data_IF_451559433111
#
_entry.id   IF_451559433111
#
_cell.length_a   1.000
_cell.length_b   1.000
_cell.length_c   1.000
_cell.angle_alpha   90.00
_cell.angle_beta   90.00
_cell.angle_gamma   90.00
#
_symmetry.space_group_name_H-M   'P 1'
#
loop_
_entity.id
_entity.type
_entity.pdbx_description
1 polymer ?
#
# COMPACT_ATOMS: atom_id res chain seq x y z
N UNK A 1 -35.15 17.06 12.26
CA UNK A 1 -33.91 15.63 12.85
C UNK A 1 -34.37 15.58 14.02
N UNK A 2 -34.99 14.76 14.42
CA UNK A 2 -35.16 14.13 15.58
C UNK A 2 -34.17 13.81 16.60
N UNK A 3 -33.89 14.25 17.83
CA UNK A 3 -33.01 14.35 18.32
C UNK A 3 -32.97 12.71 19.11
N UNK A 4 -32.57 11.85 18.47
CA UNK A 4 -31.99 10.42 18.91
C UNK A 4 -31.69 10.38 20.28
N UNK A 5 -32.06 10.30 21.25
CA UNK A 5 -31.48 10.01 22.76
C UNK A 5 -30.93 8.77 22.91
N UNK A 6 -29.61 8.70 23.06
CA UNK A 6 -29.14 7.49 23.45
C UNK A 6 -28.28 7.72 25.07
N UNK A 7 -28.80 6.76 25.86
CA UNK A 7 -28.30 6.98 26.76
C UNK A 7 -27.18 6.52 27.57
N UNK A 8 -26.00 7.31 27.69
CA UNK A 8 -24.39 7.40 28.59
C UNK A 8 -24.45 5.44 28.65
N UNK A 9 -25.43 5.14 29.61
CA UNK A 9 -25.31 3.56 29.73
C UNK A 9 -25.49 2.20 28.86
N UNK A 10 -26.00 2.77 27.68
CA UNK A 10 -25.98 1.57 26.69
C UNK A 10 -25.32 2.08 25.71
N UNK A 11 -24.88 2.75 25.46
CA UNK A 11 -23.59 2.80 24.73
C UNK A 11 -22.02 2.23 25.84
N UNK A 12 -22.02 2.62 26.86
CA UNK A 12 -21.28 1.79 28.01
C UNK A 12 -20.74 0.26 28.20
N UNK A 13 -22.13 -0.02 27.62
CA UNK A 13 -22.78 -1.40 27.38
C UNK A 13 -22.06 -2.54 26.24
N UNK A 14 -22.37 -1.57 24.85
CA UNK A 14 -21.89 -2.19 23.99
C UNK A 14 -20.31 -1.98 24.31
N UNK A 15 -19.77 -1.01 24.34
CA UNK A 15 -18.53 -0.64 24.67
C UNK A 15 -17.50 -1.96 25.29
N UNK A 16 -17.98 -2.57 26.94
CA UNK A 16 -17.92 -3.28 27.17
C UNK A 16 -17.84 -4.64 26.38
N UNK A 17 -19.02 -5.13 25.99
CA UNK A 17 -19.17 -5.75 24.79
C UNK A 17 -18.06 -5.85 23.77
N UNK A 18 -17.21 -5.01 23.44
CA UNK A 18 -16.50 -4.51 22.06
C UNK A 18 -17.16 -4.66 21.28
N UNK A 19 -18.14 -3.86 20.99
CA UNK A 19 -18.94 -3.46 19.78
C UNK A 19 -17.68 -2.51 19.40
N UNK A 20 -17.79 -2.07 18.06
CA UNK A 20 -17.40 -1.06 17.16
C UNK A 20 -18.36 -0.08 17.30
N UNK A 21 -17.67 1.56 17.07
CA UNK A 21 -18.96 2.34 16.61
C UNK A 21 -19.88 1.97 15.39
N UNK A 22 -19.60 1.38 14.50
CA UNK A 22 -20.13 0.80 13.34
C UNK A 22 -21.32 -0.33 13.52
N UNK A 23 -20.89 -1.08 14.49
CA UNK A 23 -21.51 -2.31 15.57
C UNK A 23 -22.87 -1.61 15.99
N UNK A 24 -22.33 -1.02 16.77
CA UNK A 24 -23.26 0.31 18.03
C UNK A 24 -24.05 0.71 16.69
N UNK A 25 -23.88 1.80 15.83
CA UNK A 25 -24.94 2.33 15.24
C UNK A 25 -25.79 1.55 14.56
N UNK A 26 -25.79 -0.48 13.56
CA UNK A 26 -26.21 -0.98 12.87
C UNK A 26 -27.39 -1.56 13.94
N UNK A 27 -26.76 -1.68 15.27
CA UNK A 27 -27.59 -2.33 16.48
C UNK A 27 -28.82 -1.40 16.92
N UNK A 28 -28.24 -0.03 17.21
CA UNK A 28 -29.27 0.86 17.43
C UNK A 28 -29.93 1.96 15.93
N UNK A 29 -30.10 1.40 14.80
CA UNK A 29 -30.55 1.86 14.29
C UNK A 29 -30.08 3.27 13.47
N UNK A 30 -29.03 3.96 13.87
CA UNK A 30 -28.71 5.62 13.77
C UNK A 30 -27.27 5.27 12.88
N UNK A 31 -26.84 6.69 12.65
CA UNK A 31 -25.87 6.75 11.46
C UNK A 31 -24.57 6.86 12.93
N UNK A 32 -23.31 6.08 12.53
CA UNK A 32 -21.94 6.27 12.86
C UNK A 32 -21.44 7.13 13.60
N UNK A 33 -21.95 8.54 12.25
CA UNK A 33 -21.83 9.96 12.87
C UNK A 33 -22.48 10.14 14.54
N UNK A 34 -23.78 9.69 14.54
CA UNK A 34 -24.71 9.79 15.84
C UNK A 34 -23.87 9.02 17.05
N UNK A 35 -23.32 7.97 16.84
CA UNK A 35 -22.44 7.51 17.83
C UNK A 35 -21.31 7.88 18.30
N UNK A 36 -20.47 8.20 17.44
CA UNK A 36 -19.51 9.25 17.56
C UNK A 36 -19.76 10.40 18.71
N UNK A 37 -20.86 11.49 18.14
CA UNK A 37 -21.51 12.35 18.63
C UNK A 37 -21.32 12.54 20.22
N UNK A 38 -22.22 11.10 20.78
CA UNK A 38 -22.61 11.01 21.65
C UNK A 38 -21.68 10.40 22.65
N UNK A 39 -21.05 9.38 22.18
CA UNK A 39 -19.67 8.80 22.82
C UNK A 39 -18.25 10.48 23.30
N UNK A 40 -18.29 11.20 22.38
CA UNK A 40 -17.79 12.39 22.33
C UNK A 40 -18.74 13.15 23.70
N UNK A 41 -19.28 13.48 23.30
CA UNK A 41 -20.53 13.96 24.83
C UNK A 41 -20.18 13.45 25.96
N UNK A 42 -20.26 12.29 26.28
CA UNK A 42 -19.83 11.32 27.28
C UNK A 42 -18.65 11.33 27.54
N UNK A 43 -17.79 11.47 27.12
CA UNK A 43 -16.44 11.59 27.27
C UNK A 43 -16.18 9.74 27.36
N UNK A 44 -16.55 8.82 26.49
CA UNK A 44 -16.68 7.48 26.30
C UNK A 44 -15.45 7.43 25.03
N UNK A 45 -14.66 6.37 25.19
CA UNK A 45 -14.01 5.94 24.13
C UNK A 45 -13.86 4.33 23.54
N UNK A 46 -13.87 4.25 22.64
CA UNK A 46 -13.51 2.30 22.38
C UNK A 46 -12.45 2.11 23.07
N UNK A 47 -12.29 1.34 23.21
CA UNK A 47 -11.26 0.05 24.10
C UNK A 47 -10.16 0.10 22.32
N UNK A 48 -9.27 1.01 22.12
CA UNK A 48 -8.44 0.91 21.11
C UNK A 48 -7.72 -0.35 20.80
N UNK A 49 -7.97 -1.65 19.87
CA UNK A 49 -7.28 -2.68 19.74
C UNK A 49 -5.73 -2.52 19.90
N UNK A 50 -5.24 -3.26 21.28
CA UNK A 50 -3.68 -2.79 21.59
C UNK A 50 -2.93 -3.42 20.02
N UNK A 51 -2.34 -2.55 19.33
CA UNK A 51 -1.07 -2.49 18.41
C UNK A 51 0.01 -3.40 18.72
N UNK A 52 -0.14 -4.79 17.82
CA UNK A 52 1.02 -5.94 17.51
C UNK A 52 2.28 -5.39 17.59
N UNK A 53 2.40 -3.93 17.64
CA UNK A 53 3.54 -3.24 17.18
C UNK A 53 4.78 -3.24 18.32
N UNK A 54 6.11 -3.86 17.54
CA UNK A 54 7.21 -4.01 18.58
C UNK A 54 8.24 -3.13 17.84
N UNK A 55 9.09 -2.21 18.36
CA UNK A 55 9.94 -1.49 17.70
C UNK A 55 10.70 -1.91 17.13
N UNK A 56 11.30 -2.86 17.99
CA UNK A 56 12.84 -3.87 17.92
C UNK A 56 12.74 -4.51 16.72
N UNK A 57 11.46 -5.39 16.70
CA UNK A 57 11.14 -6.09 15.32
C UNK A 57 11.49 -5.49 13.99
N UNK A 58 10.62 -4.08 14.01
CA UNK A 58 10.25 -3.14 12.83
C UNK A 58 11.70 -2.88 12.45
N UNK A 59 12.78 -2.25 13.46
CA UNK A 59 13.76 -1.85 13.27
C UNK A 59 14.72 -2.36 12.24
N UNK A 60 14.84 -3.89 13.06
CA UNK A 60 15.47 -4.94 12.57
C UNK A 60 15.10 -5.95 10.90
N UNK A 61 13.88 -5.74 10.80
CA UNK A 61 13.56 -5.90 9.47
C UNK A 61 13.62 -5.01 8.42
N UNK A 62 13.54 -3.56 8.88
CA UNK A 62 13.74 -2.56 8.10
C UNK A 62 15.77 -2.61 7.47
N UNK A 63 16.20 -2.71 8.79
CA UNK A 63 17.71 -2.69 8.20
C UNK A 63 17.83 -4.63 7.46
N UNK A 64 17.13 -5.21 7.36
CA UNK A 64 17.47 -6.26 6.34
C UNK A 64 16.61 -6.39 5.24
N UNK A 65 16.25 -4.88 4.82
CA UNK A 65 15.32 -4.44 3.53
C UNK A 65 13.94 -4.93 3.26
N UNK A 66 13.80 -5.71 4.48
CA UNK A 66 12.13 -5.57 4.42
C UNK A 66 11.16 -4.62 4.13
N UNK A 67 10.39 -4.63 3.12
CA UNK A 67 9.26 -4.28 2.65
C UNK A 67 8.14 -3.58 4.12
N UNK A 68 7.49 -2.73 3.81
CA UNK A 68 6.03 -2.69 4.40
C UNK A 68 5.32 -3.53 4.36
N UNK A 69 5.41 -3.67 3.30
CA UNK A 69 4.52 -5.56 3.04
C UNK A 69 4.71 -6.63 3.78
N UNK A 70 5.63 -7.20 3.53
CA UNK A 70 6.66 -8.37 4.47
C UNK A 70 6.35 -7.52 5.89
N UNK A 71 6.60 -6.51 6.24
CA UNK A 71 6.37 -6.50 7.73
C UNK A 71 5.08 -6.53 8.08
N UNK A 72 4.01 -6.25 7.50
CA UNK A 72 2.35 -6.29 7.74
C UNK A 72 2.28 -7.71 7.90
N UNK A 73 2.85 -8.47 6.52
CA UNK A 73 2.25 -9.96 6.61
C UNK A 73 2.88 -10.50 8.10
N UNK A 74 3.90 -10.40 8.45
CA UNK A 74 4.80 -10.55 9.35
C UNK A 74 3.50 -10.64 10.79
N UNK A 75 3.23 -8.97 11.13
CA UNK A 75 2.72 -8.45 12.28
C UNK A 75 1.05 -8.59 12.11
N UNK A 76 0.58 -9.57 11.23
CA UNK A 76 -0.54 -9.49 11.31
C UNK A 76 -1.55 -8.38 10.87
N UNK A 77 -0.81 -7.31 9.86
CA UNK A 77 -1.60 -6.31 9.63
C UNK A 77 -1.92 -5.53 8.46
N UNK A 78 -2.26 -4.22 7.61
CA UNK A 78 -2.05 -4.14 6.87
C UNK A 78 -1.15 -2.80 6.61
N UNK A 79 -0.31 -2.53 5.26
CA UNK A 79 1.15 -2.12 4.84
C UNK A 79 0.78 -0.79 5.69
N UNK A 80 -0.38 -0.16 5.36
CA UNK A 80 -0.75 1.34 6.19
C UNK A 80 -0.29 1.57 7.15
N UNK A 81 -0.98 0.73 8.16
CA UNK A 81 -0.20 0.57 9.49
C UNK A 81 0.93 0.84 9.75
N UNK A 82 1.73 -0.07 9.26
CA UNK A 82 3.57 -0.25 9.01
C UNK A 82 3.86 1.17 8.60
N UNK A 83 3.54 1.60 7.41
CA UNK A 83 3.84 2.84 7.16
C UNK A 83 3.41 4.30 7.82
N UNK A 84 2.45 4.11 8.74
CA UNK A 84 1.81 5.20 9.68
C UNK A 84 3.22 4.88 10.92
N UNK A 85 3.49 3.50 11.48
CA UNK A 85 4.41 3.04 12.42
C UNK A 85 5.93 3.64 12.03
N UNK A 86 6.76 3.46 10.94
CA UNK A 86 7.87 3.99 10.32
C UNK A 86 7.80 5.69 10.23
N UNK A 87 6.54 6.21 9.99
CA UNK A 87 6.43 7.86 9.78
C UNK A 87 6.03 8.51 11.03
N UNK A 88 5.29 7.74 12.00
CA UNK A 88 5.06 8.54 13.44
C UNK A 88 6.34 8.58 14.74
N UNK A 89 7.15 7.12 14.07
CA UNK A 89 8.40 7.28 15.18
C UNK A 89 9.72 7.13 14.43
N UNK A 90 9.23 7.88 13.60
CA UNK A 90 10.51 8.09 12.22
C UNK A 90 11.89 7.01 11.98
N UNK A 91 11.04 6.02 11.94
CA UNK A 91 11.79 4.54 11.92
C UNK A 91 12.62 4.06 10.12
N UNK A 92 12.43 5.55 9.19
CA UNK A 92 12.66 5.63 7.90
C UNK A 92 14.29 5.80 7.99
N UNK A 93 14.89 6.23 9.37
CA UNK A 93 16.26 6.00 9.01
C UNK A 93 17.16 4.49 9.10
N UNK A 94 16.08 3.96 9.33
CA UNK A 94 16.80 2.38 9.66
C UNK A 94 16.85 1.49 8.36
N UNK A 95 16.29 2.09 7.38
CA UNK A 95 15.83 1.82 6.12
C UNK A 95 17.26 0.95 5.63
N UNK A 96 17.49 -0.12 5.34
CA UNK A 96 18.76 -0.38 4.41
C UNK A 96 18.69 0.50 2.77
N UNK A 97 19.82 1.48 2.60
CA UNK A 97 19.79 1.82 1.09
C UNK A 97 19.35 0.56 0.06
N UNK A 98 18.47 0.96 -0.78
CA UNK A 98 18.28 0.27 -1.67
C UNK A 98 19.30 -0.07 -2.89
N UNK A 99 19.94 -0.81 -3.41
CA UNK A 99 20.62 -0.73 -4.34
C UNK A 99 19.82 0.05 -5.69
N UNK A 100 20.55 0.83 -6.26
CA UNK A 100 19.77 1.59 -7.29
C UNK A 100 19.32 0.23 -8.08
N UNK A 101 18.07 -0.22 -8.33
CA UNK A 101 17.23 -0.71 -9.39
C UNK A 101 17.99 -0.35 -10.51
N UNK A 102 18.77 -1.71 -11.49
CA UNK A 102 18.79 -1.45 -12.58
C UNK A 102 18.16 -0.72 -13.85
N UNK A 103 17.54 0.43 -13.37
CA UNK A 103 16.90 0.93 -14.79
C UNK A 103 17.22 1.29 -16.00
N UNK A 104 16.38 0.09 -16.72
CA UNK A 104 16.37 0.28 -18.08
C UNK A 104 16.01 1.35 -18.56
N UNK A 105 16.96 2.14 -19.27
CA UNK A 105 16.22 3.54 -20.05
C UNK A 105 15.91 2.92 -21.50
N UNK A 106 14.28 3.58 -20.35
CA UNK A 106 12.95 3.50 -21.94
C UNK A 106 13.73 4.46 -22.77
N UNK A 107 14.09 6.14 -22.63
CA UNK A 107 14.50 6.82 -23.75
C UNK A 107 14.98 6.11 -25.24
N UNK A 108 16.37 5.04 -24.99
CA UNK A 108 16.90 4.28 -26.44
C UNK A 108 15.80 3.47 -26.73
N UNK A 109 14.40 3.20 -26.17
CA UNK A 109 13.62 2.09 -27.26
C UNK A 109 12.89 3.21 -28.24
N UNK A 110 13.16 4.57 -28.04
CA UNK A 110 12.09 5.54 -29.03
C UNK A 110 12.34 5.33 -30.71
N UNK A 111 13.95 4.72 -30.61
CA UNK A 111 14.50 4.53 -31.48
C UNK A 111 14.88 3.34 -32.17
N UNK A 112 14.48 2.28 -31.47
CA UNK A 112 14.59 0.85 -31.73
C UNK A 112 14.03 -0.20 -32.19
N UNK A 113 14.32 -0.90 -33.66
CA UNK A 113 13.63 -1.59 -34.01
C UNK A 113 12.59 -2.37 -33.79
N UNK A 114 12.43 -2.45 -32.46
CA UNK A 114 11.66 -3.33 -31.35
C UNK A 114 10.49 -2.36 -30.95
N UNK A 115 11.05 -1.17 -31.00
CA UNK A 115 10.13 -0.33 -30.37
C UNK A 115 8.51 0.04 -31.03
N UNK A 116 7.46 -0.10 -30.13
CA UNK A 116 5.93 0.16 -30.73
C UNK A 116 5.95 1.31 -31.37
N UNK A 117 4.99 1.79 -32.17
CA UNK A 117 4.55 2.90 -32.18
C UNK A 117 3.41 3.47 -31.13
N UNK A 118 3.21 4.55 -31.26
CA UNK A 118 2.41 5.38 -30.41
C UNK A 118 0.75 4.61 -30.32
N UNK A 119 0.20 4.26 -30.97
CA UNK A 119 -1.31 3.55 -30.99
C UNK A 119 -1.46 2.24 -30.55
N UNK A 120 -0.12 1.24 -30.54
CA UNK A 120 -0.33 -0.38 -30.60
C UNK A 120 0.30 -0.04 -28.84
N UNK A 121 1.10 0.93 -28.38
CA UNK A 121 2.09 1.00 -27.36
C UNK A 121 0.92 0.99 -25.94
N UNK A 122 -0.26 0.97 -25.96
CA UNK A 122 -1.49 1.00 -25.25
C UNK A 122 -1.30 -0.67 -24.61
N UNK A 123 -1.06 -1.78 -25.07
CA UNK A 123 -0.91 -3.21 -24.82
C UNK A 123 0.60 -3.87 -24.17
N UNK A 124 1.71 -3.02 -25.17
CA UNK A 124 2.94 -3.26 -24.89
C UNK A 124 3.85 -2.52 -24.96
N UNK A 125 4.76 -2.23 -23.96
CA UNK A 125 5.81 -1.37 -24.18
C UNK A 125 7.17 -1.53 -25.59
N UNK A 126 6.67 -2.42 -25.88
CA UNK A 126 7.61 -3.50 -27.08
C UNK A 126 7.33 -4.53 -27.51
N UNK A 127 7.80 -4.66 -28.92
CA UNK A 127 6.96 -5.33 -29.83
C UNK A 127 7.89 -6.56 -30.07
N UNK A 128 8.72 -7.01 -29.17
CA UNK A 128 9.49 -8.16 -29.42
C UNK A 128 9.23 -9.33 -29.27
N UNK A 129 8.30 -9.65 -28.89
CA UNK A 129 7.50 -11.16 -28.82
C UNK A 129 6.83 -11.10 -30.03
N UNK A 130 6.15 -10.18 -30.32
CA UNK A 130 5.46 -10.65 -31.85
C UNK A 130 6.28 -10.39 -32.92
N UNK A 131 7.48 -9.88 -32.94
CA UNK A 131 8.76 -10.18 -33.99
C UNK A 131 9.40 -11.61 -33.69
N UNK A 132 9.84 -11.83 -32.31
CA UNK A 132 10.83 -12.86 -32.20
C UNK A 132 10.31 -14.34 -31.49
N UNK A 133 8.54 -14.35 -31.51
CA UNK A 133 7.70 -15.27 -31.18
C UNK A 133 8.56 -15.69 -29.53
N UNK A 134 9.25 -15.08 -28.91
CA UNK A 134 9.10 -15.43 -27.91
C UNK A 134 9.55 -13.93 -26.69
N UNK A 135 9.45 -14.18 -25.15
CA UNK A 135 9.43 -13.30 -24.21
C UNK A 135 11.02 -12.60 -23.81
N UNK A 136 11.24 -11.36 -23.53
CA UNK A 136 12.22 -11.11 -23.47
C UNK A 136 12.38 -11.31 -21.91
N UNK A 137 13.74 -11.84 -21.37
CA UNK A 137 13.98 -11.79 -20.07
C UNK A 137 13.26 -11.96 -18.79
N UNK A 138 12.00 -12.69 -18.83
CA UNK A 138 10.77 -12.67 -18.24
C UNK A 138 10.74 -11.32 -17.29
N UNK A 139 10.62 -9.94 -18.08
CA UNK A 139 10.28 -8.93 -17.42
C UNK A 139 10.88 -8.68 -16.81
N UNK A 140 12.29 -8.73 -16.61
CA UNK A 140 13.33 -8.18 -15.72
C UNK A 140 14.33 -7.29 -16.70
N UNK A 141 14.35 -6.02 -15.85
CA UNK A 141 15.06 -4.88 -16.13
C UNK A 141 17.09 -5.18 -16.65
N UNK A 142 17.53 -5.78 -17.29
CA UNK A 142 19.17 -5.71 -17.40
C UNK A 142 19.42 -4.38 -17.88
N UNK A 143 20.45 -3.87 -16.80
CA UNK A 143 20.97 -2.44 -17.34
C UNK A 143 20.44 -1.91 -18.49
N UNK A 144 20.77 -2.49 -19.70
CA UNK A 144 21.12 -2.26 -20.91
C UNK A 144 20.45 -3.04 -21.82
N UNK A 145 19.82 -2.93 -22.76
CA UNK A 145 18.81 -3.99 -23.76
C UNK A 145 19.66 -4.76 -24.64
N UNK A 146 19.86 -5.74 -24.18
CA UNK A 146 20.52 -6.85 -25.31
C UNK A 146 20.50 -7.36 -26.75
N UNK A 147 19.17 -5.90 -26.99
CA UNK A 147 18.98 -6.00 -28.40
C UNK A 147 18.50 -4.94 -29.19
N UNK A 148 18.56 -3.37 -28.24
CA UNK A 148 18.87 -2.58 -28.95
C UNK A 148 19.20 -2.36 -29.89
N UNK A 149 18.98 -1.59 -31.15
CA UNK A 149 19.97 -1.43 -32.56
C UNK A 149 19.73 -0.22 -32.74
N UNK A 150 20.69 0.95 -32.20
CA UNK A 150 20.62 2.46 -32.19
C UNK A 150 20.99 2.99 -34.04
N UNK A 151 19.80 3.41 -34.20
CA UNK A 151 19.87 4.63 -35.72
C UNK A 151 19.10 3.66 -37.12
N UNK A 152 18.79 2.15 -36.57
CA UNK A 152 17.86 1.08 -37.96
C UNK A 152 16.37 1.79 -37.30
N UNK A 153 15.74 2.74 -38.24
CA UNK A 153 14.40 2.91 -38.57
C UNK A 153 14.22 2.95 -40.22
N UNK A 154 14.81 2.11 -40.50
CA UNK A 154 14.59 1.64 -42.06
C UNK A 154 12.63 1.44 -42.21
N UNK A 155 12.16 2.07 -43.04
CA UNK A 155 10.88 2.60 -43.14
C UNK A 155 10.71 0.72 -44.26
#
# INVERSE_FOLDING_TARGET
MDKVEIAKETLQNYIDKRYSQTQIAVELGVSQGTVFKKMKEYGLKTKTKQSTYDEQVVIKMLQNGCTSKQIAEYFGTCSETVTNWIRKYGLGKYRKEKEPQKVFDTKKCRTCIYGTRKELAKVYKCDYYGKTGHSRNMGQPEAECSKYVKGKRKR
#
